data_IF_223674702463
#
_entry.id   IF_223674702463
#
_cell.length_a   1.000
_cell.length_b   1.000
_cell.length_c   1.000
_cell.angle_alpha   90.00
_cell.angle_beta   90.00
_cell.angle_gamma   90.00
#
_symmetry.space_group_name_H-M   'P 1'
#
loop_
_entity.id
_entity.type
_entity.pdbx_description
1 polymer ?
#
# COMPACT_ATOMS: atom_id res chain seq x y z
N UNK A 1 8.69 7.21 20.26
CA UNK A 1 8.38 8.67 20.23
C UNK A 1 8.64 8.60 18.67
N UNK A 2 7.69 9.50 18.32
CA UNK A 2 7.30 9.51 16.79
C UNK A 2 8.51 10.41 16.23
N UNK A 3 8.70 9.94 15.20
CA UNK A 3 9.61 10.77 14.39
C UNK A 3 9.02 11.98 13.47
N UNK A 4 8.07 12.02 12.85
CA UNK A 4 7.08 13.48 12.42
C UNK A 4 6.24 13.81 13.69
N UNK A 5 6.05 15.14 13.43
CA UNK A 5 4.96 16.02 14.80
C UNK A 5 3.65 15.65 14.60
N UNK A 6 3.04 14.47 13.41
CA UNK A 6 1.48 13.71 14.00
C UNK A 6 2.07 12.61 13.60
N UNK A 7 0.87 11.27 14.09
CA UNK A 7 1.15 10.09 14.33
C UNK A 7 -0.50 9.36 13.75
N UNK A 8 -0.59 8.59 13.04
CA UNK A 8 -1.91 7.99 13.01
C UNK A 8 -1.84 6.39 13.78
N UNK A 9 -2.28 6.01 14.46
CA UNK A 9 -2.31 5.03 15.37
C UNK A 9 -2.86 3.59 14.94
N UNK A 10 -1.92 2.78 14.97
CA UNK A 10 -2.88 1.35 13.96
C UNK A 10 -4.42 0.83 14.57
N UNK A 11 -4.68 0.96 15.28
CA UNK A 11 -6.22 1.20 15.68
C UNK A 11 -7.01 2.46 15.64
N UNK A 12 -6.22 2.96 14.72
CA UNK A 12 -7.38 4.55 14.24
C UNK A 12 -8.28 4.12 12.89
N UNK A 13 -9.62 4.77 13.24
CA UNK A 13 -10.30 4.18 11.80
C UNK A 13 -9.62 4.67 10.60
N UNK A 14 -9.20 5.64 10.24
CA UNK A 14 -8.51 5.64 9.17
C UNK A 14 -7.79 4.63 8.09
N UNK A 15 -7.06 2.97 8.73
CA UNK A 15 -6.52 2.34 8.61
C UNK A 15 -7.79 1.69 8.24
N UNK A 16 -7.26 1.08 7.30
CA UNK A 16 -8.10 -0.11 6.38
C UNK A 16 -7.52 -1.06 6.17
N UNK A 17 -7.77 -2.45 6.97
CA UNK A 17 -7.03 -3.41 7.07
C UNK A 17 -7.90 -4.57 5.85
N UNK A 18 -7.39 -5.36 4.95
CA UNK A 18 -7.75 -6.48 4.21
C UNK A 18 -8.46 -7.93 5.11
N UNK A 19 -8.79 -8.91 5.04
CA UNK A 19 -9.05 -9.94 5.89
C UNK A 19 -7.59 -10.81 5.90
N UNK A 20 -6.81 -10.87 7.45
CA UNK A 20 -6.49 -11.71 7.58
C UNK A 20 -5.07 -11.37 8.58
N UNK A 21 -5.92 -9.54 9.03
CA UNK A 21 -4.92 -8.69 10.19
C UNK A 21 -5.74 -9.49 11.52
N UNK A 22 -5.24 -9.19 12.67
CA UNK A 22 -5.67 -9.28 13.63
C UNK A 22 -4.92 -8.18 14.90
N UNK A 23 -5.66 -8.03 15.87
CA UNK A 23 -5.60 -6.55 16.88
C UNK A 23 -4.87 -7.22 17.97
N UNK A 24 -3.45 -6.86 18.27
CA UNK A 24 -2.47 -7.78 19.08
C UNK A 24 -2.25 -6.73 20.36
N UNK A 25 -3.36 -6.66 21.72
CA UNK A 25 -3.28 -5.85 22.77
C UNK A 25 -2.51 -5.88 23.52
N UNK A 26 -1.48 -7.37 23.99
CA UNK A 26 -0.27 -7.50 24.12
C UNK A 26 0.58 -7.96 23.52
N UNK A 27 1.77 -7.51 23.96
CA UNK A 27 3.15 -8.78 23.80
C UNK A 27 4.13 -8.66 24.32
N UNK A 28 4.52 -10.03 25.39
CA UNK A 28 5.67 -9.62 26.37
C UNK A 28 5.26 -8.46 27.08
N UNK A 29 6.57 -7.50 26.73
CA UNK A 29 6.26 -6.71 27.92
C UNK A 29 5.27 -5.58 27.44
N UNK A 30 5.71 -5.08 25.95
CA UNK A 30 4.35 -4.36 25.41
C UNK A 30 3.41 -4.11 25.56
N UNK A 31 2.72 -2.81 25.95
CA UNK A 31 1.67 -2.38 26.86
C UNK A 31 0.87 -1.27 25.19
N UNK A 32 0.39 -1.39 24.14
CA UNK A 32 -0.69 -1.03 23.49
C UNK A 32 -1.30 -1.96 22.45
N UNK A 33 -1.47 -1.47 21.40
CA UNK A 33 -1.64 -2.01 20.32
C UNK A 33 -1.43 -2.25 19.05
N UNK A 34 -1.30 -3.30 18.11
CA UNK A 34 -0.60 -3.31 17.21
C UNK A 34 -1.56 -4.41 16.21
N UNK A 35 -1.61 -3.96 14.93
CA UNK A 35 -2.47 -5.23 14.01
C UNK A 35 -0.96 -6.36 13.39
N UNK A 36 -1.52 -7.33 13.81
CA UNK A 36 -0.19 -8.31 12.76
C UNK A 36 -0.96 -9.00 11.68
N UNK A 37 -0.24 -9.56 10.52
CA UNK A 37 -0.70 -10.57 9.85
C UNK A 37 0.47 -11.73 9.45
N UNK A 38 0.40 -12.43 8.91
CA UNK A 38 1.71 -13.71 9.01
C UNK A 38 1.06 -13.92 7.08
N UNK A 39 -0.34 -13.74 6.75
CA UNK A 39 -0.62 -13.85 5.42
C UNK A 39 -0.40 -12.96 4.09
N UNK A 40 0.83 -13.67 3.23
CA UNK A 40 1.49 -13.38 2.01
C UNK A 40 0.16 -12.25 1.22
N UNK A 41 0.44 -11.31 0.99
CA UNK A 41 -0.65 -10.64 0.17
C UNK A 41 -1.67 -9.92 1.00
N UNK A 42 -1.88 -10.22 2.49
CA UNK A 42 -2.38 -9.41 3.35
C UNK A 42 -2.08 -7.59 3.40
N UNK A 43 -3.07 -6.72 3.16
CA UNK A 43 -2.54 -5.48 3.09
C UNK A 43 -3.28 -4.43 3.57
N UNK A 44 -2.38 -3.31 4.74
CA UNK A 44 -3.68 -2.22 5.21
C UNK A 44 -3.31 -1.05 4.35
N UNK A 45 -4.04 -0.04 4.19
CA UNK A 45 -4.17 1.01 4.07
C UNK A 45 -4.17 2.14 4.66
N UNK A 46 -3.89 3.07 4.59
CA UNK A 46 -4.28 4.71 5.22
C UNK A 46 -4.09 6.06 4.41
N UNK A 47 -4.70 6.60 4.71
CA UNK A 47 -5.03 8.07 3.79
C UNK A 47 -4.31 9.34 4.73
N UNK A 48 -3.48 9.42 4.67
CA UNK A 48 -2.80 10.96 5.45
C UNK A 48 -3.13 12.17 3.91
N UNK A 49 -2.60 13.67 4.87
CA UNK A 49 -2.52 14.62 4.26
C UNK A 49 -1.25 15.12 4.32
N UNK A 50 -0.13 15.64 3.72
CA UNK A 50 1.48 15.86 4.33
C UNK A 50 2.21 15.35 3.18
N UNK A 51 3.64 15.82 3.41
CA UNK A 51 4.91 15.67 2.58
C UNK A 51 6.06 14.74 2.92
N UNK A 52 5.88 13.79 3.98
CA UNK A 52 6.26 12.29 3.79
C UNK A 52 5.82 11.39 5.54
N UNK A 53 5.33 10.59 4.88
CA UNK A 53 5.03 9.62 5.88
C UNK A 53 6.23 8.04 6.57
N UNK A 54 6.20 7.41 7.61
CA UNK A 54 6.82 6.59 7.93
C UNK A 54 5.99 5.84 8.44
N UNK A 55 6.60 4.54 8.64
CA UNK A 55 5.62 2.91 8.88
C UNK A 55 6.83 2.47 10.15
N UNK A 56 5.55 2.21 11.20
CA UNK A 56 6.70 1.75 12.46
C UNK A 56 6.01 0.58 13.11
N UNK A 57 7.04 -0.47 12.89
CA UNK A 57 6.34 -1.26 13.26
C UNK A 57 7.46 -2.37 14.36
N UNK A 58 6.96 -3.35 14.33
CA UNK A 58 7.68 -4.63 15.12
C UNK A 58 8.75 -5.00 14.99
N UNK A 59 9.79 -5.39 14.88
CA UNK A 59 10.83 -6.77 14.29
C UNK A 59 10.49 -7.85 15.19
N UNK A 60 9.93 -9.02 15.08
CA UNK A 60 9.75 -9.51 15.27
C UNK A 60 10.88 -10.80 15.87
N UNK A 61 11.21 -11.34 17.39
CA UNK A 61 11.98 -12.47 17.78
C UNK A 61 11.79 -13.02 16.58
N UNK A 62 13.59 -13.75 16.30
CA UNK A 62 13.62 -15.11 15.54
C UNK A 62 15.19 -15.62 15.00
N UNK A 63 15.46 -15.98 14.32
CA UNK A 63 17.07 -16.67 14.02
C UNK A 63 17.37 -16.04 12.81
N UNK A 64 16.97 -14.45 12.02
CA UNK A 64 17.53 -14.38 11.28
C UNK A 64 16.23 -14.44 9.85
N UNK A 65 15.21 -14.81 10.21
CA UNK A 65 14.23 -14.92 8.99
C UNK A 65 14.30 -13.62 8.62
N UNK A 66 13.66 -12.93 7.15
CA UNK A 66 13.32 -11.91 7.22
C UNK A 66 11.69 -12.07 7.30
N UNK A 67 11.33 -10.60 7.94
CA UNK A 67 9.99 -9.98 7.55
C UNK A 67 10.18 -9.15 6.53
N UNK A 68 8.86 -9.22 5.89
CA UNK A 68 8.98 -8.14 4.37
C UNK A 68 7.84 -7.95 3.84
N UNK A 69 8.08 -6.62 3.45
CA UNK A 69 6.98 -5.76 2.87
C UNK A 69 7.16 -5.27 2.30
N UNK A 70 6.02 -4.99 0.80
CA UNK A 70 5.95 -3.85 -0.34
C UNK A 70 5.23 -2.45 0.40
N UNK A 71 5.66 -1.23 -0.11
CA UNK A 71 4.98 0.15 0.15
C UNK A 71 5.11 0.49 -1.39
N UNK A 72 3.94 1.55 -1.33
CA UNK A 72 2.93 2.28 -2.37
C UNK A 72 2.89 3.15 -2.03
N UNK A 73 3.10 4.45 -2.60
CA UNK A 73 2.12 5.86 -2.22
C UNK A 73 1.52 5.96 -3.75
N UNK A 74 0.04 6.32 -3.24
CA UNK A 74 -0.25 6.62 -4.40
C UNK A 74 -0.65 5.68 -5.35
N UNK A 75 -1.34 4.19 -5.29
CA UNK A 75 -0.95 3.62 -6.19
C UNK A 75 0.74 3.27 -7.35
N UNK A 76 1.57 4.34 -6.95
CA UNK A 76 2.63 4.17 -7.41
C UNK A 76 3.35 2.65 -7.34
N UNK A 77 4.45 2.70 -8.21
CA UNK A 77 5.60 1.43 -8.27
C UNK A 77 5.89 1.02 -6.44
N UNK A 78 5.87 -0.43 -6.00
CA UNK A 78 6.23 -0.80 -4.99
C UNK A 78 7.43 -0.70 -4.67
N UNK A 79 7.79 -0.20 -3.35
CA UNK A 79 8.97 -0.42 -2.72
C UNK A 79 9.18 -1.89 -1.53
N UNK A 80 10.22 -2.80 -2.07
CA UNK A 80 10.16 -3.51 -1.55
C UNK A 80 11.53 -3.44 -0.08
N UNK A 81 10.80 -3.76 1.53
CA UNK A 81 11.93 -3.64 2.03
C UNK A 81 11.60 -5.03 3.14
N UNK A 82 12.94 -5.51 3.82
CA UNK A 82 13.05 -6.26 4.71
C UNK A 82 13.73 -6.17 5.67
N UNK A 83 13.61 -7.16 6.56
CA UNK A 83 14.64 -6.63 7.94
C UNK A 83 14.70 -7.84 8.29
N UNK A 84 16.05 -8.33 9.02
CA UNK A 84 15.77 -9.74 9.49
C UNK A 84 15.23 -9.81 10.66
N UNK A 85 14.79 -10.55 11.50
CA UNK A 85 14.20 -10.94 12.52
C UNK A 85 15.63 -11.17 13.66
N UNK A 86 15.51 -10.83 14.76
CA UNK A 86 16.45 -10.56 15.93
C UNK A 86 15.81 -11.54 17.23
N UNK A 87 17.00 -11.94 17.92
CA UNK A 87 17.17 -12.66 19.21
C UNK A 87 15.94 -12.22 20.38
N UNK A 88 15.77 -11.12 20.17
CA UNK A 88 14.59 -10.31 20.99
C UNK A 88 14.06 -9.40 19.90
N UNK A 89 12.73 -9.43 20.28
CA UNK A 89 11.66 -7.95 19.57
C UNK A 89 12.27 -7.02 19.97
N UNK A 90 11.89 -6.38 18.45
CA UNK A 90 12.10 -4.88 18.91
C UNK A 90 10.73 -4.14 18.33
N UNK A 91 10.52 -3.41 19.36
CA UNK A 91 9.34 -2.54 19.34
C UNK A 91 9.37 -1.08 18.86
N UNK A 92 8.29 -0.66 18.04
CA UNK A 92 8.80 1.10 17.49
C UNK A 92 9.57 1.08 16.71
N UNK A 93 9.85 -0.17 15.72
CA UNK A 93 11.14 0.40 14.88
C UNK A 93 10.75 0.98 13.35
N UNK A 94 11.48 2.19 12.93
CA UNK A 94 10.88 2.35 11.47
C UNK A 94 10.99 1.10 10.14
N UNK A 95 10.30 1.07 9.71
CA UNK A 95 10.28 -0.16 8.78
C UNK A 95 10.27 0.20 7.65
N UNK A 96 10.02 1.47 7.35
CA UNK A 96 9.88 2.43 6.29
C UNK A 96 9.77 3.57 6.15
N UNK A 97 10.29 4.44 5.17
CA UNK A 97 10.03 5.71 4.86
C UNK A 97 9.72 6.57 3.62
N UNK A 98 8.69 7.32 3.30
CA UNK A 98 8.38 7.61 2.22
C UNK A 98 9.72 8.54 1.44
N UNK A 99 10.53 8.93 1.97
CA UNK A 99 11.20 10.31 1.61
C UNK A 99 9.87 11.53 1.24
N UNK A 100 10.81 12.33 0.71
CA UNK A 100 10.14 13.59 0.25
C UNK A 100 8.74 13.11 -0.46
N UNK A 101 7.80 13.68 -0.36
CA UNK A 101 6.45 14.08 -1.05
C UNK A 101 6.03 15.35 -1.24
N UNK A 102 5.50 15.65 -1.91
CA UNK A 102 4.52 17.13 -2.62
C UNK A 102 3.68 16.69 -1.43
N UNK A 103 3.65 18.21 -1.27
CA UNK A 103 3.03 18.22 -0.13
C UNK A 103 1.00 17.79 -0.88
N UNK A 104 0.07 17.00 0.06
CA UNK A 104 -1.12 16.75 -0.47
C UNK A 104 -1.62 15.63 0.36
N UNK A 105 -2.86 15.42 -0.57
CA UNK A 105 -3.32 14.19 -0.27
C UNK A 105 -2.78 12.62 -0.94
N UNK A 106 -2.25 11.77 0.17
CA UNK A 106 -1.79 10.38 0.15
C UNK A 106 -2.72 9.06 0.17
N UNK A 107 -2.24 8.01 -0.47
CA UNK A 107 -2.84 6.62 -0.16
C UNK A 107 -1.35 6.45 -0.26
N UNK A 108 -1.44 5.88 1.31
CA UNK A 108 -0.41 4.94 1.62
C UNK A 108 -0.71 3.49 1.27
N UNK A 109 -0.31 2.36 0.77
CA UNK A 109 -0.39 0.62 1.20
C UNK A 109 0.61 0.10 1.50
N UNK A 110 0.15 -0.72 2.94
CA UNK A 110 1.36 -1.93 3.10
C UNK A 110 0.92 -3.23 2.93
N UNK A 111 1.56 -3.83 2.33
CA UNK A 111 1.33 -5.58 1.81
C UNK A 111 2.41 -6.50 2.51
N UNK A 112 1.97 -7.22 2.93
CA UNK A 112 2.69 -8.25 3.58
C UNK A 112 3.18 -9.13 2.50
N UNK A 113 4.68 -9.14 2.49
CA UNK A 113 5.29 -9.38 1.32
C UNK A 113 5.89 -11.27 1.16
N UNK A 114 6.25 -11.61 2.69
CA UNK A 114 7.15 -13.21 2.82
C UNK A 114 5.97 -13.79 3.70
N UNK A 115 6.38 -15.22 3.32
CA UNK A 115 5.77 -16.51 3.81
C UNK A 115 7.23 -16.56 5.37
N UNK A 116 7.85 -16.17 5.90
CA UNK A 116 8.45 -16.06 6.89
C UNK A 116 8.65 -15.80 8.19
N UNK A 117 8.23 -14.55 8.55
CA UNK A 117 7.80 -13.89 9.72
C UNK A 117 6.54 -13.12 9.37
N UNK A 118 5.80 -13.03 10.58
CA UNK A 118 4.52 -12.17 10.25
C UNK A 118 5.20 -10.50 10.12
N UNK A 119 4.00 -9.68 10.01
CA UNK A 119 4.31 -8.19 9.94
C UNK A 119 3.41 -7.60 10.96
N UNK A 120 4.02 -6.80 11.65
CA UNK A 120 3.04 -6.42 12.56
C UNK A 120 3.08 -4.61 12.47
N UNK A 121 2.62 -3.72 12.50
CA UNK A 121 2.27 -2.56 12.13
C UNK A 121 1.65 -1.89 13.37
N UNK A 122 2.38 -0.73 13.67
CA UNK A 122 2.01 -0.34 15.14
C UNK A 122 1.28 1.00 14.93
N UNK A 123 2.23 2.20 13.80
CA UNK A 123 1.27 3.59 13.56
C UNK A 123 2.42 3.81 12.41
N UNK A 124 1.47 4.94 11.81
CA UNK A 124 2.49 5.94 10.76
C UNK A 124 2.78 6.87 11.59
N UNK A 125 4.03 7.14 11.73
CA UNK A 125 4.40 9.25 11.35
C UNK A 125 4.12 9.58 10.30
N UNK A 126 3.83 11.06 10.78
CA UNK A 126 3.68 12.06 9.21
C UNK A 126 4.06 13.54 9.63
N UNK A 127 4.74 14.35 8.04
CA UNK A 127 4.76 15.61 8.65
C UNK A 127 3.05 16.34 7.85
N UNK A 128 2.46 16.51 8.40
CA UNK A 128 0.82 17.39 8.31
C UNK A 128 0.98 19.13 7.36
N UNK A 129 3.02 19.33 7.32
CA UNK A 129 3.21 20.59 6.48
C UNK A 129 4.13 20.34 5.52
N UNK A 130 4.72 21.58 4.70
CA UNK A 130 5.54 21.25 3.65
C UNK A 130 7.08 21.05 3.84
N UNK A 131 7.05 20.84 5.06
CA UNK A 131 8.61 21.23 5.68
C UNK A 131 9.59 20.18 4.75
N UNK A 132 9.15 19.07 4.38
CA UNK A 132 9.68 17.84 3.85
C UNK A 132 9.54 17.89 2.46
N UNK A 133 8.41 18.86 1.89
CA UNK A 133 8.02 18.49 0.62
C UNK A 133 9.49 18.99 -0.17
N UNK A 134 9.61 18.36 -1.87
CA UNK A 134 10.64 19.06 -2.74
C UNK A 134 10.52 19.92 -2.55
N UNK A 135 11.74 20.81 -2.91
CA UNK A 135 11.40 22.19 -3.30
C UNK A 135 11.15 22.47 -4.76
N UNK A 136 9.91 23.04 -4.69
CA UNK A 136 10.00 24.00 -6.51
C UNK A 136 10.70 24.67 -6.65
N UNK A 137 12.63 24.38 -7.48
CA UNK A 137 12.89 26.15 -7.75
C UNK A 137 12.40 27.17 -8.02
N UNK A 138 11.34 28.03 -7.91
CA UNK A 138 11.10 29.16 -8.24
C UNK A 138 11.80 30.07 -9.02
N UNK A 139 12.81 29.95 -10.12
CA UNK A 139 13.66 30.53 -10.27
C UNK A 139 12.88 30.86 -11.67
N UNK A 140 12.06 31.65 -11.53
CA UNK A 140 11.80 32.84 -12.92
C UNK A 140 11.93 34.06 -12.35
N UNK A 141 12.64 34.95 -13.06
CA UNK A 141 13.02 36.53 -12.37
C UNK A 141 11.39 36.60 -12.91
N UNK A 142 10.50 37.54 -12.08
CA UNK A 142 9.54 38.23 -11.98
C UNK A 142 10.22 40.10 -12.84
N UNK A 143 10.36 39.72 -14.41
CA UNK A 143 10.58 40.56 -15.41
C UNK A 143 9.39 41.29 -14.89
N UNK A 144 9.69 42.70 -14.18
CA UNK A 144 7.88 43.99 -13.78
C UNK A 144 7.70 44.09 -15.66
N UNK A 145 6.10 43.39 -15.59
CA UNK A 145 5.57 43.57 -16.75
C UNK A 145 5.36 45.55 -16.60
N UNK A 146 6.04 45.65 -17.62
CA UNK A 146 5.79 47.39 -17.59
C UNK A 146 4.55 46.99 -18.37
N UNK A 147 3.76 47.86 -17.54
CA UNK A 147 2.49 47.70 -18.04
C UNK A 147 2.32 49.54 -18.78
N UNK A 148 2.05 50.06 -20.03
CA UNK A 148 2.08 51.08 -20.40
C UNK A 148 0.62 51.42 -20.38
N UNK A 149 0.89 53.33 -19.52
CA UNK A 149 0.10 54.07 -19.26
C UNK A 149 -1.09 54.18 -20.08
N UNK A 150 -2.43 54.29 -20.34
CA UNK A 150 -3.02 54.45 -21.16
C UNK A 150 -3.32 56.10 -21.01
N UNK A 151 -3.38 57.12 -21.37
CA UNK A 151 -4.19 58.23 -21.45
C UNK A 151 -4.94 58.36 -21.73
N UNK A 152 -5.65 58.95 -20.67
CA UNK A 152 -7.14 59.39 -20.50
C UNK A 152 -7.58 60.24 -21.78
N UNK A 153 -8.26 60.56 -22.57
CA UNK A 153 -8.97 61.13 -23.57
C UNK A 153 -10.15 61.36 -22.95
N UNK A 154 -10.23 62.63 -22.53
CA UNK A 154 -11.37 64.01 -22.16
C UNK A 154 -11.98 64.31 -23.54
N UNK A 155 -13.24 64.57 -23.49
CA UNK A 155 -14.27 65.48 -24.22
C UNK A 155 -15.63 65.10 -24.42
N UNK A 156 -16.11 65.84 -23.74
CA UNK A 156 -17.49 66.45 -23.57
C UNK A 156 -18.77 66.03 -24.15
N UNK A 157 -19.65 65.93 -23.37
CA UNK A 157 -21.27 66.49 -23.04
C UNK A 157 -22.34 66.31 -24.29
N UNK A 158 -23.27 65.71 -24.14
CA UNK A 158 -24.58 66.25 -24.38
C UNK A 158 -25.16 65.78 -25.70
N UNK A 159 -26.32 64.33 -25.69
CA UNK A 159 -27.52 64.21 -26.83
C UNK A 159 -27.90 62.92 -26.73
N UNK A 160 -29.12 62.28 -25.60
CA UNK A 160 -29.95 61.96 -25.86
C UNK A 160 -30.09 60.16 -26.00
N UNK A 161 -30.72 59.35 -26.00
CA UNK A 161 -30.65 58.15 -25.72
C UNK A 161 -31.59 57.51 -26.60
N UNK A 162 -30.81 55.97 -27.18
CA UNK A 162 -31.62 54.59 -27.90
C UNK A 162 -30.26 53.56 -28.01
N UNK A 163 -30.84 52.48 -27.32
CA UNK A 163 -30.40 51.30 -27.20
C UNK A 163 -29.50 50.84 -28.09
N UNK A 164 -28.55 50.33 -27.79
CA UNK A 164 -28.38 48.71 -28.06
C UNK A 164 -27.60 48.13 -27.20
N UNK A 165 -27.39 46.81 -26.44
CA UNK A 165 -26.84 45.95 -25.26
C UNK A 165 -25.88 45.49 -26.16
N UNK A 166 -24.76 45.02 -26.07
CA UNK A 166 -23.43 44.40 -26.37
C UNK A 166 -22.55 43.80 -25.20
N UNK A 167 -22.87 42.82 -25.05
CA UNK A 167 -21.74 41.93 -24.14
C UNK A 167 -20.68 41.66 -25.20
N UNK A 168 -19.54 41.06 -24.27
CA UNK A 168 -18.24 40.51 -24.92
C UNK A 168 -18.43 39.14 -25.13
N UNK A 169 -18.61 38.79 -26.35
CA UNK A 169 -17.95 37.16 -26.19
C UNK A 169 -16.46 37.06 -26.34
N UNK A 170 -16.20 36.11 -25.11
CA UNK A 170 -14.84 35.58 -25.09
C UNK A 170 -13.97 34.90 -26.44
N UNK A 171 -12.92 35.05 -26.74
CA UNK A 171 -12.27 34.51 -27.74
C UNK A 171 -11.72 33.39 -27.78
N UNK A 172 -11.99 32.05 -28.43
CA UNK A 172 -11.05 30.69 -28.04
C UNK A 172 -10.24 31.08 -29.29
N UNK A 173 -9.52 30.89 -28.48
CA UNK A 173 -8.30 31.18 -29.54
C UNK A 173 -7.94 29.20 -29.96
N UNK A 174 -7.44 29.18 -31.24
CA UNK A 174 -6.93 28.33 -32.85
C UNK A 174 -6.25 28.33 -32.97
N UNK A 175 -5.09 26.90 -32.76
CA UNK A 175 -3.75 27.25 -33.24
C UNK A 175 -4.13 26.14 -34.53
N UNK A 176 -3.67 26.61 -35.89
CA UNK A 176 -3.56 26.03 -36.70
C UNK A 176 -2.08 26.53 -37.38
N UNK A 177 -0.92 25.95 -37.49
CA UNK A 177 -0.50 25.13 -38.97
C UNK A 177 0.85 24.56 -38.56
N UNK A 178 1.81 24.04 -39.32
CA UNK A 178 1.49 23.32 -40.95
C UNK A 178 2.21 21.95 -40.73
N UNK A 179 1.64 21.90 -41.92
CA UNK A 179 2.14 20.45 -42.88
C UNK A 179 3.06 20.95 -43.76
N UNK A 180 4.06 19.86 -44.34
CA UNK A 180 4.92 19.35 -45.51
C UNK A 180 5.05 18.23 -45.50
N UNK A 181 4.78 17.34 -46.78
CA UNK A 181 4.93 16.37 -47.26
C UNK A 181 6.30 16.27 -47.93
N UNK A 182 7.37 15.07 -47.87
CA UNK A 182 6.33 13.83 -48.47
C UNK A 182 7.65 12.31 -48.64
N UNK A 183 6.87 11.51 -48.67
CA UNK A 183 7.41 9.93 -49.29
C UNK A 183 8.43 9.33 -48.67
N UNK A 184 8.50 7.84 -48.63
CA UNK A 184 8.13 6.70 -49.35
C UNK A 184 7.96 5.67 -48.61
N UNK A 185 6.75 5.28 -48.47
CA UNK A 185 6.60 3.82 -48.13
C UNK A 185 7.07 2.62 -48.55
N UNK A 186 7.23 0.96 -48.63
CA UNK A 186 5.86 0.46 -48.13
C UNK A 186 6.06 -0.62 -47.06
N UNK A 187 4.43 -0.91 -46.34
CA UNK A 187 3.93 -2.41 -45.95
C UNK A 187 4.10 -3.13 -45.02
N UNK A 188 3.44 -3.62 -44.00
CA UNK A 188 2.36 -4.36 -43.96
C UNK A 188 1.44 -4.27 -42.74
N UNK A 189 0.13 -4.76 -42.98
CA UNK A 189 -0.92 -4.76 -41.79
C UNK A 189 -1.42 -5.76 -40.95
N UNK A 190 -1.54 -6.19 -40.40
CA UNK A 190 -2.64 -6.81 -39.87
C UNK A 190 -4.10 -6.69 -38.54
N UNK A 191 -4.95 -6.37 -38.44
CA UNK A 191 -5.72 -5.95 -37.37
C UNK A 191 -6.00 -7.48 -37.14
N UNK A 192 -6.28 -8.22 -35.66
CA UNK A 192 -7.33 -9.03 -35.48
C UNK A 192 -8.16 -8.54 -34.00
N UNK A 193 -9.16 -9.19 -34.30
CA UNK A 193 -10.45 -9.18 -33.47
C UNK A 193 -10.68 -9.61 -32.32
N UNK A 194 -11.53 -9.23 -31.67
CA UNK A 194 -12.26 -9.51 -30.29
C UNK A 194 -13.04 -10.70 -30.43
N UNK A 195 -13.39 -11.76 -30.27
CA UNK A 195 -13.86 -12.91 -29.88
C UNK A 195 -14.94 -13.06 -28.36
N UNK A 196 -15.93 -12.77 -27.88
CA UNK A 196 -16.89 -13.05 -27.16
C UNK A 196 -17.37 -14.65 -27.38
N UNK A 197 -17.25 -15.94 -26.47
CA UNK A 197 -17.44 -16.55 -26.03
C UNK A 197 -19.02 -16.90 -25.50
N UNK A 198 -20.24 -16.96 -26.03
CA UNK A 198 -21.65 -17.49 -25.51
C UNK A 198 -21.70 -18.93 -25.47
N UNK A 199 -22.30 -19.19 -24.31
CA UNK A 199 -23.08 -20.51 -24.02
C UNK A 199 -23.70 -21.66 -24.85
N UNK A 200 -23.43 -22.88 -24.59
CA UNK A 200 -25.06 -23.70 -24.75
C UNK A 200 -24.74 -25.03 -24.83
N UNK A 201 -25.84 -25.49 -24.08
CA UNK A 201 -25.33 -27.08 -23.03
C UNK A 201 -25.65 -28.56 -24.07
N UNK A 202 -25.52 -29.77 -23.03
CA UNK A 202 -25.24 -30.86 -23.37
C UNK A 202 -26.11 -31.85 -22.33
N UNK A 203 -26.96 -32.32 -22.64
CA UNK A 203 -27.77 -33.13 -21.35
C UNK A 203 -27.22 -34.68 -21.76
N UNK A 204 -26.81 -35.47 -20.59
CA UNK A 204 -27.03 -36.70 -20.64
C UNK A 204 -27.45 -37.36 -19.01
N UNK A 205 -28.45 -38.11 -18.86
CA UNK A 205 -28.06 -38.89 -18.01
C UNK A 205 -28.59 -39.99 -18.39
N UNK A 206 -28.97 -41.61 -18.26
CA UNK A 206 -29.68 -42.57 -17.21
C UNK A 206 -28.41 -43.38 -17.19
N UNK A 207 -29.18 -44.01 -15.70
CA UNK A 207 -29.30 -44.78 -15.22
C UNK A 207 -28.17 -46.29 -14.53
N UNK A 208 -28.12 -47.26 -14.11
CA UNK A 208 -28.35 -47.57 -12.55
C UNK A 208 -26.79 -48.75 -12.28
N UNK A 209 -26.82 -49.36 -11.04
CA UNK A 209 -27.91 -50.30 -10.17
C UNK A 209 -26.96 -50.62 -8.93
N UNK A 210 -27.20 -50.33 -7.91
CA UNK A 210 -26.74 -51.64 -6.72
C UNK A 210 -25.68 -51.79 -6.37
N UNK A 211 -25.35 -51.94 -4.93
CA UNK A 211 -25.73 -53.00 -3.92
C UNK A 211 -25.43 -52.64 -2.13
N UNK A 212 -26.15 -51.96 -1.63
CA UNK A 212 -26.52 -52.70 0.03
C UNK A 212 -25.35 -52.82 0.85
N UNK A 213 -25.30 -51.84 2.52
CA UNK A 213 -25.18 -52.04 3.44
C UNK A 213 -24.74 -53.43 3.87
N UNK A 214 -24.25 -53.15 5.75
CA UNK A 214 -24.48 -53.85 6.49
C UNK A 214 -23.14 -53.92 7.78
N UNK A 215 -24.13 -53.42 9.10
CA UNK A 215 -23.26 -54.52 10.37
C UNK A 215 -22.74 -53.68 11.30
N UNK A 216 -22.95 -53.51 12.35
CA UNK A 216 -22.78 -52.63 13.82
C UNK A 216 -21.81 -53.76 14.77
N UNK A 217 -20.79 -53.46 15.92
CA UNK A 217 -20.84 -53.70 17.22
C UNK A 217 -19.77 -54.33 17.61
N UNK A 218 -19.82 -53.96 19.08
CA UNK A 218 -18.78 -54.27 19.62
C UNK A 218 -17.16 -54.11 20.34
N UNK A 219 -17.09 -53.61 21.61
CA UNK A 219 -16.65 -53.70 22.43
C UNK A 219 -15.04 -53.68 22.99
N UNK A 220 -15.38 -52.67 23.95
CA UNK A 220 -13.75 -52.80 24.97
C UNK A 220 -12.60 -53.05 24.84
N UNK A 221 -11.74 -52.14 25.38
CA UNK A 221 -10.21 -52.87 26.54
C UNK A 221 -8.78 -52.26 26.49
N UNK A 222 -8.22 -51.64 27.04
CA UNK A 222 -6.79 -51.16 26.27
C UNK A 222 -5.36 -51.72 27.31
N UNK A 223 -4.46 -51.41 26.41
CA UNK A 223 -3.35 -51.73 27.42
C UNK A 223 -2.23 -51.33 26.46
N UNK A 224 -1.06 -50.87 27.47
CA UNK A 224 -0.14 -50.22 26.57
C UNK A 224 0.79 -48.89 27.29
N UNK A 225 0.90 -49.53 28.29
CA UNK A 225 1.75 -48.38 29.12
C UNK A 225 3.46 -48.29 28.60
N UNK A 226 3.47 -46.84 28.52
CA UNK A 226 4.73 -46.58 28.10
C UNK A 226 6.09 -46.90 29.34
N UNK A 227 7.26 -46.96 28.76
CA UNK A 227 8.69 -46.95 29.81
C UNK A 227 9.22 -45.77 30.03
N UNK A 228 9.07 -45.51 31.22
CA UNK A 228 10.30 -44.64 31.87
C UNK A 228 11.21 -44.48 31.78
N UNK A 229 11.87 -43.61 31.37
CA UNK A 229 13.08 -43.56 31.32
C UNK A 229 14.02 -42.11 32.24
N UNK A 230 14.41 -43.00 33.91
CA UNK A 230 14.67 -41.90 34.95
C UNK A 230 16.16 -42.31 35.25
N UNK A 231 16.71 -41.22 35.32
CA UNK A 231 18.34 -41.37 35.50
C UNK A 231 18.93 -41.20 36.43
N UNK A 232 20.10 -41.50 36.82
CA UNK A 232 21.17 -41.35 37.89
C UNK A 232 21.89 -42.17 38.25
N UNK A 233 23.14 -42.58 38.48
CA UNK A 233 24.00 -43.61 39.01
C UNK A 233 25.24 -43.18 39.12
N UNK A 234 26.24 -42.15 40.03
CA UNK A 234 27.55 -42.49 39.71
C UNK A 234 28.30 -43.45 39.57
N UNK A 235 29.51 -43.46 39.23
CA UNK A 235 30.57 -44.09 39.45
C UNK A 235 32.11 -43.60 38.62
N UNK A 236 32.93 -42.64 39.49
CA UNK A 236 34.08 -42.64 39.23
C UNK A 236 34.99 -43.91 39.23
N UNK A 237 35.94 -44.05 38.29
CA UNK A 237 36.75 -44.61 38.27
C UNK A 237 38.37 -44.57 37.65
N UNK A 238 39.46 -43.93 38.27
CA UNK A 238 40.78 -43.82 37.71
C UNK A 238 41.61 -44.47 38.38
N UNK A 239 42.24 -45.82 38.04
CA UNK A 239 43.55 -45.04 37.86
C UNK A 239 44.81 -46.24 37.27
N UNK A 240 46.02 -46.74 37.03
CA UNK A 240 47.08 -45.49 37.79
C UNK A 240 48.18 -45.72 36.11
N UNK A 241 48.78 -44.09 37.11
CA UNK A 241 50.39 -43.85 36.36
C UNK A 241 50.76 -44.09 34.69
#
# INVERSE_FOLDING_TARGET
MSIYPASIDDNDPAFFYSPGWELITKDGLWTGTMHSTDKTGAFARIQFTGSVVAVICTIPTGDGRPVSANFTIDDGPPTFVSHASTPSVQFEKIFWDSGPLPMGNHLLTITHAGPNMYLRVNRVDYDPTDSHAPRVNSSAPQDPVSVPAITSIVMNKVGDPTSMVALPSSSTMVSSSNLQTATSAPNVSTLIQTVLATVSPSTANPTSTTDTLNGANTTAGPVGLLPLFSVGGLGVKVPPL
#
